data_IF_520298197849
#
_entry.id   IF_520298197849
#
_cell.length_a   1.000
_cell.length_b   1.000
_cell.length_c   1.000
_cell.angle_alpha   90.00
_cell.angle_beta   90.00
_cell.angle_gamma   90.00
#
_symmetry.space_group_name_H-M   'P 1'
#
loop_
_entity.id
_entity.type
_entity.pdbx_description
1 polymer ?
#
# COMPACT_ATOMS: atom_id res chain seq x y z
N UNK A 1 -8.70 -6.26 6.49
CA UNK A 1 -9.75 -7.38 6.79
C UNK A 1 -11.24 -6.12 6.98
N UNK A 2 -11.09 -5.11 7.64
CA UNK A 2 -12.32 -4.09 8.19
C UNK A 2 -12.88 -3.63 6.52
N UNK A 3 -12.02 -3.27 5.65
CA UNK A 3 -12.94 -2.60 4.55
C UNK A 3 -13.44 -3.92 3.73
N UNK A 4 -12.54 -5.07 3.59
CA UNK A 4 -13.46 -6.17 2.70
C UNK A 4 -15.14 -6.75 3.99
N UNK A 5 -14.74 -6.46 5.10
CA UNK A 5 -16.52 -7.09 5.86
C UNK A 5 -17.21 -5.70 5.73
N UNK A 6 -16.84 -4.78 5.19
CA UNK A 6 -17.44 -3.66 4.86
C UNK A 6 -18.40 -2.76 3.60
N UNK A 7 -17.37 -4.28 2.26
CA UNK A 7 -17.94 -3.96 1.24
C UNK A 7 -18.99 -3.67 0.44
N UNK A 8 -20.31 -3.71 1.30
CA UNK A 8 -21.61 -3.22 0.29
C UNK A 8 -22.01 -1.73 0.65
N UNK A 9 -20.94 -1.34 1.37
CA UNK A 9 -21.53 0.10 2.05
C UNK A 9 -19.84 1.11 2.08
N UNK A 10 -19.05 0.47 1.32
CA UNK A 10 -17.42 1.27 0.69
C UNK A 10 -17.04 0.75 -0.16
N UNK A 11 -16.84 1.78 -1.02
CA UNK A 11 -16.04 1.21 -2.39
C UNK A 11 -14.71 1.37 -2.55
N UNK A 12 -14.55 -0.41 -3.19
CA UNK A 12 -13.19 -1.49 -2.47
C UNK A 12 -12.60 -0.59 -3.53
N UNK A 13 -11.04 -0.11 -3.64
CA UNK A 13 -10.30 0.02 -4.39
C UNK A 13 -8.92 -0.75 -4.28
N UNK A 14 -8.26 -1.01 -5.67
CA UNK A 14 -7.18 -1.52 -5.44
C UNK A 14 -6.27 -0.92 -6.00
N UNK A 15 -5.13 -0.60 -5.15
CA UNK A 15 -4.04 0.41 -5.44
C UNK A 15 -2.83 -0.20 -6.66
N UNK A 16 -3.00 -1.49 -6.66
CA UNK A 16 -2.28 -1.90 -7.55
C UNK A 16 -2.57 -3.01 -8.40
N UNK A 17 -2.82 -2.58 -9.67
CA UNK A 17 -3.01 -3.35 -11.05
C UNK A 17 -2.21 -3.91 -11.83
N UNK A 18 -2.25 -5.55 -11.89
CA UNK A 18 -1.05 -5.71 -12.66
C UNK A 18 0.80 -5.69 -12.21
N UNK A 19 0.51 -5.36 -10.67
CA UNK A 19 1.62 -4.96 -9.88
C UNK A 19 2.15 -3.71 -9.77
N UNK A 20 1.62 -2.99 -10.90
CA UNK A 20 2.16 -1.68 -10.59
C UNK A 20 0.80 -0.75 -9.53
N UNK A 21 1.69 0.14 -9.03
CA UNK A 21 0.98 1.31 -8.56
C UNK A 21 -0.38 2.10 -8.91
N UNK A 22 -1.57 1.90 -9.34
CA UNK A 22 -2.66 2.90 -10.07
C UNK A 22 -2.68 4.29 -9.25
N UNK A 23 -2.70 3.54 -8.25
CA UNK A 23 -3.36 4.78 -7.50
C UNK A 23 -2.55 4.51 -5.75
N UNK A 24 -1.97 6.26 -5.99
CA UNK A 24 -0.93 6.43 -4.76
C UNK A 24 -1.31 6.85 -3.69
N UNK A 25 -2.17 7.83 -3.97
CA UNK A 25 -3.31 7.79 -1.98
C UNK A 25 -3.66 6.71 -1.52
N UNK A 26 -4.06 5.83 -2.11
CA UNK A 26 -4.77 4.67 -1.33
C UNK A 26 -4.00 3.40 -1.33
N UNK A 27 -2.99 3.91 -2.26
CA UNK A 27 -1.07 2.97 -1.82
C UNK A 27 -0.66 3.63 -0.18
N UNK A 28 -0.46 4.59 -0.36
CA UNK A 28 -0.24 5.64 0.92
C UNK A 28 -0.99 5.31 2.41
N UNK A 29 -2.41 4.52 2.05
CA UNK A 29 -3.63 4.65 3.48
C UNK A 29 -2.62 3.18 3.35
N UNK A 30 -3.12 2.60 2.47
CA UNK A 30 -2.26 0.54 2.97
C UNK A 30 -1.11 0.51 3.77
N UNK A 31 -0.11 1.68 3.29
CA UNK A 31 1.24 1.77 4.18
C UNK A 31 1.16 2.20 5.44
N UNK A 32 0.29 3.43 5.71
CA UNK A 32 0.01 3.75 6.77
C UNK A 32 -0.53 2.85 7.60
N UNK A 33 -1.10 2.14 7.10
CA UNK A 33 -2.41 0.87 7.94
C UNK A 33 -1.50 0.13 8.25
N UNK A 34 -0.65 -0.49 7.81
CA UNK A 34 0.53 -1.39 7.94
C UNK A 34 1.65 -1.31 9.00
N UNK A 35 2.29 0.10 8.73
CA UNK A 35 3.31 0.53 9.86
C UNK A 35 2.72 0.82 10.89
N UNK A 36 1.42 1.78 10.99
CA UNK A 36 1.20 2.04 12.50
C UNK A 36 0.30 1.17 12.85
N UNK A 37 -1.15 0.51 12.62
CA UNK A 37 -1.94 -0.85 13.14
C UNK A 37 -1.43 -1.82 13.39
N UNK A 38 -0.43 -2.52 12.05
CA UNK A 38 -0.34 -3.83 12.55
C UNK A 38 0.74 -3.82 12.44
N UNK A 39 2.19 -3.18 12.05
CA UNK A 39 3.58 -3.39 12.58
C UNK A 39 3.72 -2.52 13.93
N UNK A 40 3.20 -1.98 14.31
CA UNK A 40 3.40 -0.35 15.18
C UNK A 40 4.49 -0.15 15.81
N UNK A 41 5.15 0.39 14.61
CA UNK A 41 6.04 0.80 14.22
C UNK A 41 6.51 2.57 13.59
N UNK A 42 7.19 3.09 14.22
CA UNK A 42 8.20 4.68 13.35
C UNK A 42 8.38 4.20 12.16
N UNK A 43 7.91 4.25 11.46
CA UNK A 43 8.77 3.61 9.90
C UNK A 43 9.91 4.79 9.82
N UNK A 44 9.80 5.88 10.31
CA UNK A 44 11.42 7.12 10.01
C UNK A 44 12.78 6.07 11.04
N UNK A 45 12.47 5.44 11.94
CA UNK A 45 13.25 4.95 12.88
C UNK A 45 13.68 3.57 12.36
N UNK A 46 13.33 2.82 11.06
CA UNK A 46 13.48 1.61 10.79
C UNK A 46 13.91 1.62 9.33
N UNK A 47 14.74 0.93 8.72
CA UNK A 47 14.51 0.81 7.51
C UNK A 47 13.81 -0.29 6.82
N UNK A 48 13.08 0.28 5.50
CA UNK A 48 12.26 -0.43 5.11
C UNK A 48 12.62 -0.79 3.93
N UNK A 49 11.94 -2.47 3.85
CA UNK A 49 12.72 -3.19 2.55
C UNK A 49 11.39 -3.43 1.88
N UNK A 50 10.87 -3.01 0.09
CA UNK A 50 9.86 -3.07 -0.74
C UNK A 50 10.07 -3.70 -1.64
N UNK A 51 9.19 -4.73 -2.01
CA UNK A 51 9.36 -5.36 -3.15
C UNK A 51 8.64 -4.91 -4.38
N UNK A 52 8.94 -5.09 -5.71
CA UNK A 52 8.22 -3.68 -6.91
C UNK A 52 7.98 -5.74 -7.85
N UNK A 53 7.35 -4.90 -9.00
CA UNK A 53 6.95 -5.81 -9.87
C UNK A 53 8.52 -6.30 -10.85
N UNK A 54 8.43 -7.48 -12.06
CA UNK A 54 9.56 -7.10 -12.35
C UNK A 54 9.59 -5.87 -13.09
N UNK A 55 10.11 -5.54 -13.94
CA UNK A 55 10.29 -4.52 -14.99
C UNK A 55 9.33 -3.29 -14.58
N UNK A 56 9.69 -2.88 -13.41
CA UNK A 56 8.86 -1.51 -13.32
C UNK A 56 9.18 -0.58 -13.42
N UNK A 57 8.25 0.46 -14.43
CA UNK A 57 8.95 1.58 -14.40
C UNK A 57 10.09 2.44 -13.36
N UNK A 58 11.22 2.90 -13.68
CA UNK A 58 12.37 3.84 -12.47
C UNK A 58 11.48 4.89 -11.86
N UNK A 59 10.44 6.16 -13.26
CA UNK A 59 9.89 6.44 -12.48
C UNK A 59 9.03 6.29 -11.72
N UNK A 60 8.39 5.03 -11.24
CA UNK A 60 7.44 4.76 -9.96
C UNK A 60 8.46 4.39 -8.94
N UNK A 61 9.75 4.12 -8.80
CA UNK A 61 10.69 3.86 -8.01
C UNK A 61 12.09 4.96 -7.30
N UNK A 62 11.71 5.90 -7.32
CA UNK A 62 12.75 6.98 -7.53
C UNK A 62 11.74 8.15 -6.76
#
# INVERSE_FOLDING_TARGET
DEAQSKRGIVSLKYPIEHGFVTYWDDMEMFWHHTFFYELRVAPDDHPVLVTEAPLNPKAYSE
#
